data_IF_256380912698
#
_entry.id   IF_256380912698
#
_cell.length_a   1.000
_cell.length_b   1.000
_cell.length_c   1.000
_cell.angle_alpha   90.00
_cell.angle_beta   90.00
_cell.angle_gamma   90.00
#
_symmetry.space_group_name_H-M   'P 1'
#
loop_
_entity.id
_entity.type
_entity.pdbx_description
1 polymer ?
#
# COMPACT_ATOMS: atom_id res chain seq x y z
N UNK A 1 9.85 -13.61 17.98
CA UNK A 1 10.53 -12.53 16.82
C UNK A 1 9.43 -11.57 16.32
N UNK A 2 9.27 -10.22 16.77
CA UNK A 2 8.85 -8.74 16.67
C UNK A 2 8.92 -8.83 14.96
N UNK A 3 8.30 -9.48 13.66
CA UNK A 3 8.89 -9.14 12.64
C UNK A 3 8.86 -7.42 12.02
N UNK A 4 9.25 -6.80 10.99
CA UNK A 4 10.08 -5.91 10.91
C UNK A 4 8.24 -5.44 9.58
N UNK A 5 8.31 -3.84 10.02
CA UNK A 5 7.43 -3.50 8.98
C UNK A 5 8.10 -3.60 7.35
N UNK A 6 6.94 -4.00 6.59
CA UNK A 6 6.72 -4.08 5.53
C UNK A 6 6.40 -2.80 4.19
N UNK A 7 7.24 -2.62 3.40
CA UNK A 7 6.36 -1.72 2.33
C UNK A 7 6.25 -2.21 0.99
N UNK A 8 5.08 -2.17 0.37
CA UNK A 8 4.37 -2.64 -0.76
C UNK A 8 4.32 -1.55 -1.33
N UNK A 9 4.27 -2.09 -3.32
CA UNK A 9 4.02 -0.80 -4.21
C UNK A 9 2.93 -1.59 -5.30
N UNK A 10 1.70 -1.65 -5.38
CA UNK A 10 0.56 -2.11 -5.90
C UNK A 10 0.62 -0.72 -7.32
N UNK A 11 1.21 -1.48 -8.02
CA UNK A 11 0.41 -1.08 -9.82
C UNK A 11 -0.40 -1.37 -10.20
N UNK A 12 -1.79 -0.55 -10.80
CA UNK A 12 -2.36 -0.84 -11.38
C UNK A 12 -2.19 -1.13 -13.29
N UNK A 13 -2.86 -1.58 -13.79
CA UNK A 13 -3.18 -2.02 -15.06
C UNK A 13 -2.72 -1.10 -15.48
N UNK A 14 -1.91 -0.73 -17.13
CA UNK A 14 -1.64 0.64 -17.51
C UNK A 14 -0.69 1.82 -16.83
N UNK A 15 -0.02 1.18 -15.82
CA UNK A 15 0.55 2.21 -15.42
C UNK A 15 1.75 2.01 -14.95
N UNK A 16 2.98 2.81 -14.51
CA UNK A 16 3.91 2.38 -13.68
C UNK A 16 4.73 3.77 -13.03
N UNK A 17 5.17 2.81 -12.00
CA UNK A 17 5.93 3.98 -10.76
C UNK A 17 7.95 3.95 -11.57
N UNK A 18 8.16 5.18 -12.25
CA UNK A 18 9.17 5.86 -12.70
C UNK A 18 10.27 6.07 -11.33
N UNK A 19 11.39 5.12 -11.34
CA UNK A 19 11.80 5.23 -9.53
C UNK A 19 13.20 5.81 -9.82
N UNK A 20 13.51 7.02 -9.47
CA UNK A 20 14.85 7.52 -9.59
C UNK A 20 15.93 7.23 -8.67
N UNK A 21 17.29 7.31 -8.64
CA UNK A 21 18.48 7.03 -7.37
C UNK A 21 18.24 8.32 -6.25
N UNK A 22 17.43 8.98 -6.50
CA UNK A 22 17.16 10.30 -5.38
C UNK A 22 16.05 9.70 -4.17
N UNK A 23 15.37 8.43 -4.82
CA UNK A 23 14.18 7.71 -4.02
C UNK A 23 12.67 8.37 -4.29
N UNK A 24 13.05 9.97 -5.71
CA UNK A 24 11.46 10.27 -5.95
C UNK A 24 11.18 8.94 -7.23
N UNK A 25 10.13 9.00 -7.08
CA UNK A 25 9.31 8.65 -8.46
C UNK A 25 8.25 9.16 -8.95
N UNK A 26 7.90 8.75 -10.11
CA UNK A 26 6.37 9.44 -10.87
C UNK A 26 5.57 8.62 -11.11
N UNK A 27 4.56 8.46 -11.33
CA UNK A 27 3.35 7.31 -11.52
C UNK A 27 3.13 7.66 -13.48
N UNK A 28 3.51 7.00 -14.04
CA UNK A 28 2.97 7.18 -15.11
C UNK A 28 1.98 6.34 -15.92
N UNK A 29 1.14 6.87 -16.52
CA UNK A 29 -0.13 5.64 -17.41
C UNK A 29 -1.56 6.33 -17.20
N UNK A 30 -2.51 5.51 -16.64
CA UNK A 30 -3.88 5.87 -16.58
C UNK A 30 -4.52 5.82 -15.31
N UNK A 31 -3.98 4.79 -14.71
CA UNK A 31 -4.67 4.21 -13.55
C UNK A 31 -3.43 4.61 -12.28
N UNK A 32 -4.02 4.52 -11.11
CA UNK A 32 -3.13 5.36 -9.89
C UNK A 32 -2.18 3.88 -9.87
N UNK A 33 -1.02 3.68 -8.45
CA UNK A 33 -0.08 3.40 -8.07
C UNK A 33 -0.58 3.74 -6.36
N UNK A 34 -0.43 2.78 -5.64
CA UNK A 34 -0.74 2.31 -4.00
C UNK A 34 0.48 2.01 -3.51
N UNK A 35 0.86 2.87 -2.34
CA UNK A 35 2.11 2.24 -1.74
C UNK A 35 1.34 1.80 -0.47
N UNK A 36 1.67 0.89 0.12
CA UNK A 36 1.58 0.35 1.35
C UNK A 36 2.70 -0.09 2.33
N UNK A 37 2.08 0.34 3.82
CA UNK A 37 2.75 0.41 4.79
C UNK A 37 1.99 -0.87 6.01
N UNK A 38 3.21 -1.50 6.46
CA UNK A 38 2.34 -2.18 8.05
C UNK A 38 2.95 -1.85 8.85
N UNK A 39 2.77 -1.54 10.15
CA UNK A 39 3.09 -0.81 11.23
C UNK A 39 4.19 -2.18 12.02
N UNK A 40 3.56 -3.64 11.86
CA UNK A 40 3.99 -4.57 12.24
C UNK A 40 3.59 -5.72 11.85
N UNK A 41 4.20 -7.20 11.96
CA UNK A 41 4.23 -8.56 11.50
C UNK A 41 2.45 -8.64 11.65
N UNK A 42 2.27 -9.49 10.88
CA UNK A 42 1.14 -10.60 11.37
C UNK A 42 0.63 -10.86 12.82
N UNK A 43 -0.70 -11.17 13.33
CA UNK A 43 -0.49 -12.02 14.46
C UNK A 43 -0.15 -13.58 14.65
N UNK A 44 -0.46 -13.76 13.66
CA UNK A 44 -0.17 -15.31 13.20
C UNK A 44 0.52 -15.52 11.64
N UNK A 45 1.63 -15.74 11.40
CA UNK A 45 2.61 -16.11 10.00
C UNK A 45 2.83 -17.44 9.82
N UNK A 46 2.27 -18.34 9.72
CA UNK A 46 2.18 -19.95 9.32
C UNK A 46 1.46 -20.14 7.96
N UNK A 47 1.96 -20.72 7.44
CA UNK A 47 1.61 -21.56 6.02
C UNK A 47 0.29 -22.01 5.92
N UNK A 48 -0.71 -21.96 5.27
CA UNK A 48 -1.99 -22.36 5.15
C UNK A 48 -3.00 -21.95 6.05
N UNK A 49 -2.33 -21.20 7.36
CA UNK A 49 -3.24 -20.12 7.96
C UNK A 49 -3.63 -18.43 7.33
N UNK A 50 -4.99 -18.49 7.24
CA UNK A 50 -5.70 -17.31 6.78
C UNK A 50 -5.31 -16.29 7.41
N UNK A 51 -4.68 -15.26 6.87
CA UNK A 51 -4.01 -13.99 7.34
C UNK A 51 -4.63 -12.96 8.45
N UNK A 52 -4.37 -12.70 9.67
CA UNK A 52 -4.74 -11.45 10.61
C UNK A 52 -3.90 -10.67 10.67
N UNK A 53 -4.06 -9.39 9.77
CA UNK A 53 -2.69 -8.00 10.21
C UNK A 53 -4.03 -6.99 10.03
N UNK A 54 -3.86 -5.82 10.91
CA UNK A 54 -4.35 -4.82 10.83
C UNK A 54 -3.42 -3.62 10.55
N UNK A 55 -4.73 -2.18 10.63
CA UNK A 55 -3.77 -1.11 10.35
C UNK A 55 -3.04 -1.06 9.14
N UNK A 56 -3.05 -1.79 7.73
CA UNK A 56 -2.22 -1.48 6.84
C UNK A 56 -2.53 -0.30 5.97
N UNK A 57 -1.86 0.47 6.22
CA UNK A 57 -1.86 1.88 5.66
C UNK A 57 -1.86 1.80 4.07
N UNK A 58 -2.51 2.48 3.28
CA UNK A 58 -2.57 2.37 2.00
C UNK A 58 -2.54 3.86 1.40
N UNK A 59 -1.57 4.57 0.90
CA UNK A 59 -1.51 5.85 0.06
C UNK A 59 -1.67 5.76 -1.27
N UNK A 60 -2.99 6.16 -1.75
CA UNK A 60 -2.85 6.33 -3.53
C UNK A 60 -2.46 7.54 -3.94
N UNK A 61 -1.83 7.14 -5.26
CA UNK A 61 -1.07 8.40 -6.05
C UNK A 61 -1.70 8.16 -7.40
N UNK A 62 -1.89 9.15 -7.72
CA UNK A 62 -2.83 9.19 -9.47
C UNK A 62 -1.38 9.39 -10.26
N UNK A 63 -2.28 9.47 -11.10
CA UNK A 63 -0.76 9.55 -12.71
C UNK A 63 -0.78 10.82 -12.61
N UNK A 64 0.90 11.15 -13.12
CA UNK A 64 1.45 12.55 -13.03
C UNK A 64 1.83 12.76 -11.72
N UNK A 65 1.32 12.09 -10.49
CA UNK A 65 1.88 12.63 -9.03
C UNK A 65 3.30 11.90 -8.86
N UNK A 66 3.97 12.44 -7.64
CA UNK A 66 4.81 11.93 -7.05
C UNK A 66 5.11 11.24 -6.01
N UNK A 67 5.63 10.22 -5.59
CA UNK A 67 6.15 10.09 -4.09
C UNK A 67 7.46 9.63 -4.18
N UNK A 68 8.08 10.02 -3.10
CA UNK A 68 8.94 9.72 -2.67
C UNK A 68 8.93 8.12 -1.40
N UNK A 69 10.23 7.12 -1.84
CA UNK A 69 9.99 5.44 -1.67
C UNK A 69 11.27 5.41 -0.25
N UNK A 70 12.41 6.83 -0.49
CA UNK A 70 13.11 6.54 1.51
C UNK A 70 12.56 7.55 2.13
N UNK A 71 11.59 8.29 1.95
CA UNK A 71 11.04 8.28 3.71
C UNK A 71 9.42 8.28 3.18
N UNK A 72 8.99 7.96 2.54
CA UNK A 72 7.63 7.16 2.57
C UNK A 72 5.72 8.11 2.33
N UNK A 73 6.74 9.43 1.74
CA UNK A 73 5.55 9.94 1.04
C UNK A 73 5.45 10.57 0.10
N UNK A 74 4.22 11.21 -0.65
CA UNK A 74 4.23 12.33 -1.98
C UNK A 74 3.30 12.59 -2.00
N UNK A 75 2.48 13.26 -3.16
CA UNK A 75 1.10 13.29 -3.59
C UNK A 75 0.13 12.65 -3.59
N UNK A 76 -0.52 12.15 -2.25
CA UNK A 76 -1.56 11.54 -1.48
C UNK A 76 -2.61 12.35 -1.64
N UNK A 77 -3.14 11.28 -3.29
CA UNK A 77 -4.84 11.52 -3.73
C UNK A 77 -6.14 10.69 -2.90
N UNK A 78 -5.65 9.80 -1.87
CA UNK A 78 -6.58 9.24 -1.16
C UNK A 78 -5.98 8.25 -0.16
N UNK A 79 -6.03 8.18 1.35
CA UNK A 79 -5.33 7.59 2.50
C UNK A 79 -6.47 7.07 2.72
N UNK A 80 -6.19 5.47 2.99
CA UNK A 80 -7.06 4.73 4.01
C UNK A 80 -6.10 3.38 4.77
N UNK A 81 -6.95 2.79 5.81
CA UNK A 81 -6.26 1.85 6.57
C UNK A 81 -7.19 0.63 5.57
N UNK A 82 -6.39 -0.97 5.11
CA UNK A 82 -7.05 -1.93 5.41
C UNK A 82 -6.88 -2.93 6.66
N UNK A 83 -7.87 -3.40 7.05
CA UNK A 83 -7.69 -4.88 7.54
C UNK A 83 -8.10 -5.86 7.00
N UNK A 84 -7.06 -7.25 7.55
CA UNK A 84 -7.07 -8.57 6.98
C UNK A 84 -7.74 -9.18 8.53
N UNK A 85 -8.72 -10.11 8.17
CA UNK A 85 -9.59 -10.35 9.60
C UNK A 85 -9.55 -12.01 8.70
N UNK A 86 -8.82 -12.89 9.47
CA UNK A 86 -9.26 -14.57 9.00
C UNK A 86 -9.36 -14.73 7.81
N UNK A 87 -8.33 -14.10 6.58
CA UNK A 87 -8.16 -13.91 5.22
C UNK A 87 -9.12 -12.63 4.57
N UNK A 88 -10.08 -12.20 5.75
CA UNK A 88 -10.90 -11.63 4.94
C UNK A 88 -10.35 -9.98 4.60
N UNK A 89 -10.46 -9.32 4.09
CA UNK A 89 -10.43 -7.97 3.73
C UNK A 89 -11.41 -6.41 4.21
N UNK A 90 -11.03 -6.06 5.03
CA UNK A 90 -11.63 -4.74 5.07
C UNK A 90 -11.51 -3.61 4.87
N UNK A 91 -11.99 -2.38 4.25
CA UNK A 91 -11.56 -1.43 4.22
C UNK A 91 -12.32 -0.47 4.57
N UNK A 92 -11.45 0.92 5.31
CA UNK A 92 -11.85 2.00 6.18
C UNK A 92 -12.65 2.81 4.69
N UNK A 93 -12.13 2.62 3.58
CA UNK A 93 -13.14 3.47 2.67
C UNK A 93 -14.71 3.49 2.78
N UNK A 94 -15.26 3.82 2.13
CA UNK A 94 -16.62 4.57 2.08
C UNK A 94 -17.10 3.50 1.25
N UNK A 95 -18.00 2.51 1.44
CA UNK A 95 -18.34 1.45 1.46
C UNK A 95 -17.76 0.25 1.17
N UNK A 96 -16.60 0.28 1.60
CA UNK A 96 -15.43 -0.91 2.06
C UNK A 96 -14.80 -1.08 0.30
N UNK A 97 -14.74 0.26 -0.30
CA UNK A 97 -13.36 0.24 -1.46
C UNK A 97 -12.29 -0.08 -1.59
N UNK A 98 -11.79 -1.61 -2.24
CA UNK A 98 -10.28 -1.54 -1.88
C UNK A 98 -9.50 -0.42 -3.13
N UNK A 99 -9.82 0.15 -3.73
CA UNK A 99 -9.73 0.54 -4.77
C UNK A 99 -10.28 2.21 -4.69
#
# INVERSE_FOLDING_TARGET
>A
QTGKPARGIAVDERSSFALEPSGEGTVIGNTPVYFIETDAAPDVCQKGTPLTMRGVKVKKVLPGAHFNVKNWSGEISAEYTLDVIAGAVQSSQPGGSLY
#
